data_IF_012975797406
#
_entry.id   IF_012975797406
#
_cell.length_a   1.000
_cell.length_b   1.000
_cell.length_c   1.000
_cell.angle_alpha   90.00
_cell.angle_beta   90.00
_cell.angle_gamma   90.00
#
_symmetry.space_group_name_H-M   'P 1'
#
loop_
_entity.id
_entity.type
_entity.pdbx_description
1 polymer ?
#
# COMPACT_ATOMS: atom_id res chain seq x y z
N UNK A 1 8.17 -3.93 29.36
CA UNK A 1 6.90 -3.37 28.31
C UNK A 1 7.67 -3.98 26.76
N UNK A 2 9.00 -3.55 26.69
CA UNK A 2 9.43 -3.94 25.55
C UNK A 2 9.98 -5.23 25.28
N UNK A 3 9.62 -6.12 26.14
CA UNK A 3 9.93 -7.60 26.38
C UNK A 3 8.63 -8.34 25.54
N UNK A 4 7.69 -7.69 26.27
CA UNK A 4 6.30 -7.91 25.63
C UNK A 4 6.11 -7.52 24.23
N UNK A 5 6.04 -6.39 24.17
CA UNK A 5 6.35 -6.26 22.62
C UNK A 5 6.97 -6.78 21.71
N UNK A 6 8.32 -7.10 21.73
CA UNK A 6 9.23 -8.23 21.12
C UNK A 6 8.45 -9.84 21.02
N UNK A 7 7.60 -9.95 22.00
CA UNK A 7 6.81 -11.59 21.90
C UNK A 7 5.91 -10.93 21.29
N UNK A 8 5.24 -9.88 21.15
CA UNK A 8 3.85 -9.79 20.10
C UNK A 8 4.24 -9.63 19.01
N UNK A 9 5.50 -9.01 18.65
CA UNK A 9 6.49 -9.36 17.62
C UNK A 9 6.52 -10.79 16.69
N UNK A 10 7.07 -11.63 17.26
CA UNK A 10 7.09 -12.93 17.26
C UNK A 10 6.02 -13.19 17.04
N UNK A 11 4.98 -13.40 17.87
CA UNK A 11 3.68 -14.35 17.94
C UNK A 11 3.16 -13.88 16.66
N UNK A 12 2.78 -12.81 16.18
CA UNK A 12 2.32 -11.99 14.49
C UNK A 12 2.91 -12.50 13.59
N UNK A 13 4.01 -12.59 13.38
CA UNK A 13 5.31 -12.67 12.30
C UNK A 13 5.01 -14.65 12.24
N UNK A 14 5.06 -15.19 13.26
CA UNK A 14 4.83 -16.77 13.28
C UNK A 14 3.63 -17.44 13.70
N UNK A 15 2.56 -16.89 13.22
CA UNK A 15 1.35 -17.16 13.45
C UNK A 15 1.09 -17.56 11.98
N UNK A 16 0.84 -18.57 12.00
CA UNK A 16 0.40 -20.00 10.51
C UNK A 16 -0.41 -18.91 9.72
N UNK A 17 -1.21 -18.39 9.87
CA UNK A 17 -2.03 -17.45 8.94
C UNK A 17 -1.03 -16.55 8.40
N UNK A 18 -0.61 -15.57 8.94
CA UNK A 18 0.18 -14.56 8.43
C UNK A 18 1.36 -14.69 8.22
N UNK A 19 1.79 -15.73 8.23
CA UNK A 19 3.53 -16.49 7.81
C UNK A 19 2.95 -16.87 6.50
N UNK A 20 2.26 -17.75 6.38
CA UNK A 20 1.65 -18.09 4.95
C UNK A 20 1.22 -17.47 3.99
N UNK A 21 0.68 -16.07 4.26
CA UNK A 21 0.48 -14.96 3.64
C UNK A 21 1.48 -14.46 3.28
N UNK A 22 2.68 -14.24 3.81
CA UNK A 22 4.13 -13.59 3.44
C UNK A 22 4.73 -14.79 2.35
N UNK A 23 4.53 -15.41 2.81
CA UNK A 23 5.75 -17.09 2.12
C UNK A 23 5.20 -16.98 0.44
N UNK A 24 4.09 -16.69 0.16
CA UNK A 24 3.03 -16.68 -0.42
C UNK A 24 3.07 -15.67 -1.51
N UNK A 25 3.09 -14.65 -1.02
CA UNK A 25 4.01 -13.20 -1.42
C UNK A 25 4.91 -13.44 -2.13
N UNK A 26 5.69 -13.83 -1.35
CA UNK A 26 6.95 -14.17 -2.22
C UNK A 26 7.33 -15.34 -3.08
N UNK A 27 6.71 -15.97 -2.65
CA UNK A 27 6.45 -17.31 -3.75
C UNK A 27 6.50 -16.78 -4.89
N UNK A 28 4.75 -15.97 -4.96
CA UNK A 28 4.40 -15.32 -6.27
C UNK A 28 5.22 -14.57 -6.73
N UNK A 29 5.93 -13.67 -6.03
CA UNK A 29 6.87 -12.50 -6.92
C UNK A 29 7.85 -13.12 -7.44
N UNK A 30 8.23 -14.36 -6.81
CA UNK A 30 10.04 -14.60 -7.05
C UNK A 30 9.87 -15.99 -8.45
N UNK A 31 8.50 -16.61 -8.22
CA UNK A 31 8.29 -17.73 -9.49
C UNK A 31 7.33 -17.41 -10.67
N UNK A 32 5.69 -16.52 -10.37
CA UNK A 32 5.63 -16.48 -11.25
C UNK A 32 5.31 -14.63 -11.90
N UNK A 33 6.52 -13.78 -11.41
CA UNK A 33 6.48 -12.47 -11.69
C UNK A 33 7.91 -11.94 -11.47
N UNK A 34 8.69 -12.81 -11.83
CA UNK A 34 10.21 -12.97 -11.67
C UNK A 34 11.12 -11.68 -12.52
N UNK A 35 10.25 -11.58 -13.92
CA UNK A 35 10.89 -10.64 -14.55
C UNK A 35 10.79 -9.55 -13.89
N UNK A 36 9.78 -8.74 -13.35
CA UNK A 36 8.95 -7.69 -12.89
C UNK A 36 9.67 -7.42 -11.39
N UNK A 37 9.86 -8.47 -10.40
CA UNK A 37 9.82 -8.41 -9.15
C UNK A 37 11.44 -8.61 -8.24
N UNK A 38 11.41 -7.69 -7.70
CA UNK A 38 12.54 -7.95 -6.80
C UNK A 38 12.31 -8.32 -4.97
N UNK A 39 12.56 -8.98 -4.42
CA UNK A 39 12.48 -9.10 -2.55
C UNK A 39 13.43 -7.80 -2.19
N UNK A 40 12.87 -7.38 -1.15
CA UNK A 40 13.73 -6.52 -0.28
C UNK A 40 15.07 -7.14 -0.06
N UNK A 41 15.40 -8.20 0.53
CA UNK A 41 16.17 -9.09 1.22
C UNK A 41 17.39 -8.94 -0.34
N UNK A 42 16.50 -9.46 -1.70
CA UNK A 42 17.36 -9.69 -2.69
C UNK A 42 18.23 -8.27 -3.18
N UNK A 43 17.33 -7.31 -3.07
CA UNK A 43 17.52 -5.76 -3.49
C UNK A 43 18.92 -5.45 -2.66
N UNK A 44 19.07 -5.86 -1.24
CA UNK A 44 20.37 -5.40 -0.74
C UNK A 44 21.90 -6.37 -1.45
N UNK A 45 21.60 -7.60 -1.76
CA UNK A 45 22.49 -8.41 -2.04
C UNK A 45 23.14 -7.68 -3.52
N UNK A 46 21.71 -7.03 -4.42
CA UNK A 46 22.27 -6.68 -5.65
C UNK A 46 23.26 -5.28 -5.60
N UNK A 47 22.51 -4.64 -4.36
CA UNK A 47 23.15 -3.17 -4.59
C UNK A 47 24.52 -3.13 -4.06
N UNK A 48 24.88 -4.46 -3.13
CA UNK A 48 26.01 -4.68 -2.56
C UNK A 48 26.84 -4.91 -3.36
N UNK A 49 26.62 -5.95 -4.28
CA UNK A 49 27.28 -6.35 -5.67
C UNK A 49 27.76 -5.30 -6.31
N UNK A 50 26.76 -4.89 -6.68
CA UNK A 50 26.74 -3.17 -7.73
C UNK A 50 27.94 -2.52 -6.96
N UNK A 51 27.94 -2.09 -6.16
CA UNK A 51 28.71 -1.27 -4.90
C UNK A 51 30.17 -1.41 -5.43
N UNK A 52 30.65 -2.70 -4.99
CA UNK A 52 31.68 -3.67 -5.03
C UNK A 52 31.55 -4.94 -5.94
N UNK A 53 31.87 -4.94 -7.39
CA UNK A 53 31.87 -6.07 -8.13
C UNK A 53 32.91 -7.46 -7.43
N UNK A 54 33.83 -7.10 -6.69
CA UNK A 54 34.65 -7.97 -6.31
C UNK A 54 34.28 -8.53 -4.73
N UNK A 55 33.32 -7.72 -4.08
CA UNK A 55 32.19 -8.63 -2.93
C UNK A 55 32.88 -10.11 -3.04
N UNK A 56 33.00 -10.54 -1.89
CA UNK A 56 32.40 -12.16 -1.50
C UNK A 56 31.74 -12.48 -1.13
N UNK A 57 31.27 -13.71 -1.58
CA UNK A 57 30.03 -14.27 -1.08
C UNK A 57 29.84 -14.07 0.73
N UNK A 58 30.71 -14.46 1.30
CA UNK A 58 30.48 -13.62 3.09
C UNK A 58 30.65 -12.49 3.44
N UNK A 59 31.18 -11.74 2.66
CA UNK A 59 31.29 -10.34 2.85
C UNK A 59 30.00 -9.77 2.70
N UNK A 60 29.43 -9.97 1.52
CA UNK A 60 27.77 -9.76 1.28
C UNK A 60 26.83 -10.56 1.96
N UNK A 61 27.25 -11.45 2.60
CA UNK A 61 26.13 -12.17 3.21
C UNK A 61 26.39 -11.36 4.79
N UNK A 62 27.27 -10.66 5.11
CA UNK A 62 27.96 -9.81 6.25
C UNK A 62 27.51 -8.64 6.08
N UNK A 63 27.34 -7.80 5.43
CA UNK A 63 26.37 -7.09 4.93
C UNK A 63 24.75 -6.81 4.99
N UNK A 64 24.26 -8.27 4.79
CA UNK A 64 22.72 -8.20 4.65
C UNK A 64 22.21 -9.06 5.96
N UNK A 65 22.86 -8.84 6.88
CA UNK A 65 22.75 -9.90 8.50
C UNK A 65 23.90 -9.07 9.10
N UNK A 66 23.53 -8.22 9.74
CA UNK A 66 24.38 -7.38 10.62
C UNK A 66 24.81 -8.31 11.87
N UNK A 67 23.77 -9.16 12.13
CA UNK A 67 24.34 -10.48 13.19
C UNK A 67 25.17 -12.04 12.63
N UNK A 68 25.74 -11.85 11.37
CA UNK A 68 25.83 -12.99 10.78
C UNK A 68 27.34 -13.35 11.88
N UNK A 69 28.28 -13.06 12.24
CA UNK A 69 29.49 -13.36 12.95
C UNK A 69 29.21 -14.08 14.18
N UNK A 70 27.62 -13.92 14.91
CA UNK A 70 27.32 -14.24 15.51
C UNK A 70 26.54 -15.59 15.72
N UNK A 71 26.02 -15.99 14.38
CA UNK A 71 25.15 -17.07 13.99
C UNK A 71 26.40 -18.59 14.16
N UNK A 72 25.57 -19.53 14.30
CA UNK A 72 26.18 -20.73 13.91
C UNK A 72 26.41 -20.79 12.36
N UNK A 73 28.00 -21.86 12.31
CA UNK A 73 28.18 -21.98 10.85
C UNK A 73 27.15 -22.18 9.61
N UNK A 74 26.13 -23.16 10.11
CA UNK A 74 25.29 -23.67 9.80
C UNK A 74 24.36 -22.95 9.02
N UNK A 75 23.75 -21.38 10.15
CA UNK A 75 22.98 -20.43 9.67
C UNK A 75 23.79 -19.71 8.77
N UNK A 76 25.49 -19.55 8.99
CA UNK A 76 25.98 -18.69 8.12
C UNK A 76 25.99 -19.13 6.90
N UNK A 77 26.33 -20.57 6.55
CA UNK A 77 26.46 -21.30 5.33
C UNK A 77 25.36 -21.01 5.29
N UNK A 78 24.07 -21.02 5.30
CA UNK A 78 22.71 -21.04 4.40
C UNK A 78 22.44 -19.44 3.85
N UNK A 79 22.90 -18.08 4.66
CA UNK A 79 23.25 -17.26 4.12
C UNK A 79 24.02 -16.86 3.29
N UNK A 80 25.09 -17.55 2.74
CA UNK A 80 26.21 -17.69 1.54
C UNK A 80 25.46 -18.59 0.82
N UNK A 81 24.43 -19.54 1.07
CA UNK A 81 24.00 -20.30 -0.34
C UNK A 81 23.13 -19.08 -0.76
N UNK A 82 22.57 -18.31 0.13
CA UNK A 82 21.38 -17.49 -0.03
C UNK A 82 21.73 -16.65 -1.30
N UNK A 83 22.90 -15.54 -1.06
CA UNK A 83 23.75 -14.73 -1.65
C UNK A 83 24.02 -15.67 -2.70
N UNK A 84 24.27 -16.72 -3.10
CA UNK A 84 24.90 -17.32 -4.21
C UNK A 84 23.89 -17.79 -5.62
N UNK A 85 22.87 -18.12 -4.63
CA UNK A 85 21.58 -18.49 -5.28
C UNK A 85 20.89 -17.27 -5.80
N UNK A 86 20.91 -16.26 -5.25
CA UNK A 86 20.33 -15.34 -5.93
C UNK A 86 21.26 -13.98 -6.50
N UNK A 87 22.79 -14.41 -6.97
CA UNK A 87 23.13 -13.83 -7.76
C UNK A 87 23.34 -14.72 -9.05
N UNK A 88 23.29 -16.14 -8.78
CA UNK A 88 23.60 -16.66 -9.75
C UNK A 88 21.86 -17.13 -10.84
N UNK A 89 20.56 -16.55 -10.13
CA UNK A 89 19.22 -16.64 -10.83
C UNK A 89 19.23 -15.21 -11.34
N UNK A 90 19.10 -13.75 -10.94
CA UNK A 90 18.95 -12.88 -11.20
C UNK A 90 20.22 -11.52 -11.24
N UNK A 91 21.45 -12.14 -10.72
CA UNK A 91 22.46 -10.64 -10.82
C UNK A 91 23.13 -10.52 -12.45
N UNK A 92 22.50 -11.35 -13.45
CA UNK A 92 22.53 -10.62 -14.78
C UNK A 92 21.26 -9.96 -15.11
N UNK A 93 20.11 -10.19 -14.93
CA UNK A 93 18.92 -9.29 -15.24
C UNK A 93 18.45 -8.29 -14.24
N UNK A 94 18.80 -8.43 -13.31
CA UNK A 94 18.37 -7.43 -12.09
C UNK A 94 19.54 -6.84 -11.79
N UNK A 95 20.82 -7.37 -11.49
CA UNK A 95 22.22 -6.28 -10.95
C UNK A 95 22.72 -5.30 -12.00
N UNK A 96 23.61 -4.45 -11.58
CA UNK A 96 23.74 -3.22 -12.06
C UNK A 96 23.26 -2.09 -12.29
N UNK A 97 22.18 -2.36 -11.31
CA UNK A 97 21.46 -1.23 -10.89
C UNK A 97 19.73 -1.51 -11.36
N UNK A 98 19.39 -2.33 -11.96
CA UNK A 98 18.33 -2.83 -12.74
C UNK A 98 17.43 -3.19 -11.83
N UNK A 99 17.31 -3.49 -10.77
CA UNK A 99 16.71 -3.50 -9.33
C UNK A 99 16.15 -2.70 -9.20
N UNK A 100 16.87 -1.37 -9.23
CA UNK A 100 15.49 -0.26 -9.09
C UNK A 100 13.99 0.22 -9.62
N UNK A 101 14.20 -0.63 -10.98
CA UNK A 101 13.56 -0.11 -11.99
C UNK A 101 12.17 -1.46 -11.97
N UNK A 102 12.47 -2.54 -10.99
CA UNK A 102 11.55 -3.50 -10.90
C UNK A 102 10.52 -3.50 -9.55
N UNK A 103 9.27 -4.13 -9.60
CA UNK A 103 8.61 -4.29 -8.45
C UNK A 103 9.08 -4.84 -6.94
N UNK A 104 9.44 -3.47 -5.87
CA UNK A 104 10.44 -4.60 -4.60
C UNK A 104 8.89 -4.62 -4.17
N UNK A 105 9.17 -6.08 -3.35
CA UNK A 105 8.17 -6.59 -2.69
C UNK A 105 9.28 -6.98 -1.30
N UNK A 106 8.44 -6.40 -0.08
CA UNK A 106 8.53 -6.51 1.17
C UNK A 106 7.55 -6.98 2.34
N UNK A 107 7.62 -7.53 3.28
CA UNK A 107 7.34 -7.54 4.45
C UNK A 107 7.00 -6.22 5.24
N UNK A 108 6.05 -6.38 6.06
CA UNK A 108 6.20 -5.35 7.35
C UNK A 108 5.22 -6.00 8.30
N UNK A 109 5.35 -5.75 9.37
CA UNK A 109 5.06 -6.22 10.94
C UNK A 109 3.31 -5.44 10.86
N UNK A 110 2.24 -5.80 11.38
CA UNK A 110 1.07 -5.34 10.75
C UNK A 110 1.21 -3.91 11.99
N UNK A 111 1.16 -4.16 13.03
CA UNK A 111 1.93 -2.91 13.34
C UNK A 111 2.83 -1.92 13.62
N UNK A 112 3.76 -2.28 12.81
CA UNK A 112 4.51 -1.50 12.11
C UNK A 112 4.32 -0.22 10.93
N UNK A 113 3.54 -1.62 10.15
CA UNK A 113 3.21 -0.88 8.85
C UNK A 113 2.02 0.85 9.46
N UNK A 114 1.09 0.22 10.60
CA UNK A 114 0.32 1.56 11.18
C UNK A 114 1.05 2.58 11.73
N UNK A 115 1.72 2.31 11.69
CA UNK A 115 2.96 3.96 11.85
C UNK A 115 3.89 4.46 10.56
N UNK A 116 4.22 3.58 9.93
CA UNK A 116 4.51 3.80 8.40
C UNK A 116 3.60 4.64 7.66
N UNK A 117 2.93 4.08 7.34
CA UNK A 117 1.36 5.00 6.44
C UNK A 117 1.22 6.02 6.61
N UNK A 118 1.30 6.40 8.01
CA UNK A 118 1.47 7.68 8.46
C UNK A 118 2.60 8.72 8.56
N UNK A 119 3.65 7.86 8.40
CA UNK A 119 5.04 8.97 8.68
C UNK A 119 5.75 8.74 7.31
N UNK A 120 5.74 7.89 6.42
CA UNK A 120 6.63 7.44 5.51
C UNK A 120 5.64 7.02 4.01
N UNK A 121 4.17 7.62 4.13
CA UNK A 121 3.78 7.37 3.24
C UNK A 121 4.10 6.82 1.38
N UNK A 122 5.07 7.94 1.00
CA UNK A 122 5.56 7.47 0.00
C UNK A 122 6.32 6.15 -0.31
N UNK A 123 6.87 5.60 0.81
CA UNK A 123 7.18 4.37 0.95
C UNK A 123 6.63 3.43 0.21
N UNK A 124 5.41 3.66 0.03
CA UNK A 124 4.56 2.37 -0.25
C UNK A 124 3.22 2.62 -1.47
N UNK A 125 3.81 1.70 -2.65
CA UNK A 125 2.63 2.67 -3.65
C UNK A 125 1.40 1.34 -3.08
N UNK A 126 1.25 0.27 -3.24
CA UNK A 126 0.31 -1.09 -2.93
C UNK A 126 0.70 -1.63 -1.34
N UNK A 127 -0.35 -1.75 -0.41
CA UNK A 127 -0.14 -2.63 0.56
C UNK A 127 -1.22 -4.10 0.44
N UNK A 128 -0.65 -5.15 -0.29
CA UNK A 128 -1.52 -6.47 0.17
C UNK A 128 -1.62 -7.09 1.69
N UNK A 129 -2.62 -7.16 2.09
CA UNK A 129 -3.13 -7.94 3.48
C UNK A 129 -4.14 -8.55 3.76
N UNK A 130 -4.37 -9.63 4.32
CA UNK A 130 -5.74 -10.19 4.58
C UNK A 130 -6.56 -9.34 5.11
N UNK A 131 -7.80 -9.59 4.77
CA UNK A 131 -9.15 -8.88 4.84
C UNK A 131 -9.27 -8.42 6.45
N UNK A 132 -9.13 -8.45 7.25
CA UNK A 132 -8.86 -7.93 8.68
C UNK A 132 -8.28 -6.88 9.10
N UNK A 133 -6.98 -6.83 8.80
CA UNK A 133 -5.55 -6.12 9.02
C UNK A 133 -6.09 -4.96 7.85
N UNK A 134 -6.35 -5.37 6.11
CA UNK A 134 -6.58 -4.53 5.08
C UNK A 134 -7.88 -3.45 5.87
N UNK A 135 -9.30 -4.04 6.61
CA UNK A 135 -9.96 -3.12 6.80
C UNK A 135 -9.52 -1.52 8.05
N UNK A 136 -8.90 -2.23 8.64
CA UNK A 136 -8.04 -1.84 9.92
C UNK A 136 -7.27 -0.36 9.51
N UNK A 137 -6.30 -1.35 8.66
CA UNK A 137 -5.72 -0.28 7.71
C UNK A 137 -6.48 0.97 6.81
N UNK A 138 -6.79 0.25 5.78
CA UNK A 138 -8.09 1.05 5.24
C UNK A 138 -8.62 2.29 5.83
N UNK A 139 -9.21 1.86 7.00
CA UNK A 139 -9.78 2.90 7.23
C UNK A 139 -9.00 4.31 8.36
N UNK A 140 -7.89 3.67 8.71
CA UNK A 140 -6.68 4.45 9.42
C UNK A 140 -5.94 5.21 8.08
N UNK A 141 -5.87 4.71 7.03
CA UNK A 141 -5.36 5.79 5.85
C UNK A 141 -6.65 6.46 5.50
N UNK A 142 -7.91 6.20 4.84
CA UNK A 142 -8.78 7.35 4.62
C UNK A 142 -8.72 8.21 5.67
N UNK A 143 -8.84 8.18 7.00
CA UNK A 143 -8.99 9.14 8.04
C UNK A 143 -7.33 10.16 8.26
N UNK A 144 -6.96 10.35 7.55
CA UNK A 144 -5.86 11.04 7.67
C UNK A 144 -6.15 11.44 6.06
N UNK A 145 -6.72 10.71 4.59
CA UNK A 145 -6.51 11.20 3.55
C UNK A 145 -8.20 12.42 3.35
N UNK A 146 -9.31 12.84 4.70
CA UNK A 146 -10.09 13.11 4.81
C UNK A 146 -11.23 13.13 5.33
N UNK A 147 -10.86 11.50 5.41
CA UNK A 147 -12.42 10.68 6.35
C UNK A 147 -13.12 9.52 5.08
N UNK A 148 -13.62 8.95 6.11
CA UNK A 148 -14.18 8.12 4.96
C UNK A 148 -15.22 8.32 3.97
N UNK A 149 -15.82 9.31 4.16
CA UNK A 149 -16.46 10.15 2.61
C UNK A 149 -15.61 10.28 1.63
N UNK A 150 -14.31 10.00 2.03
CA UNK A 150 -13.63 9.90 0.71
C UNK A 150 -12.81 9.06 0.01
N UNK A 151 -13.17 8.06 0.56
CA UNK A 151 -12.21 6.33 0.70
C UNK A 151 -13.15 5.72 -0.77
N UNK A 152 -12.56 5.29 -1.44
CA UNK A 152 -13.49 4.21 -2.39
C UNK A 152 -12.97 3.55 -2.09
N UNK A 153 -13.94 2.24 -2.36
CA UNK A 153 -13.86 0.74 -2.46
C UNK A 153 -14.58 -0.08 -3.52
N UNK A 154 -13.71 -1.49 -3.68
CA UNK A 154 -13.99 -2.57 -5.22
C UNK A 154 -14.09 -3.67 -4.30
N UNK A 155 -14.83 -4.49 -4.63
CA UNK A 155 -14.37 -6.08 -4.50
C UNK A 155 -14.65 -6.44 -6.44
N UNK A 156 -12.95 -7.19 -6.47
CA UNK A 156 -12.71 -7.32 -7.94
C UNK A 156 -12.73 -9.06 -7.93
N UNK A 157 -13.61 -9.87 -8.77
CA UNK A 157 -13.18 -11.30 -8.87
C UNK A 157 -13.00 -11.57 -10.92
N UNK A 158 -12.92 -12.94 -10.33
CA UNK A 158 -12.72 -13.32 -12.05
C UNK A 158 -13.71 -13.19 -13.24
N UNK A 159 -15.01 -13.16 -12.67
CA UNK A 159 -15.82 -12.60 -13.71
C UNK A 159 -17.23 -11.46 -13.24
N UNK A 160 -17.03 -10.49 -12.01
CA UNK A 160 -17.23 -9.72 -12.19
C UNK A 160 -16.75 -8.78 -10.68
N UNK A 161 -17.02 -7.61 -10.97
CA UNK A 161 -16.78 -6.48 -9.83
C UNK A 161 -17.72 -5.53 -9.46
N UNK A 162 -17.83 -5.23 -8.12
CA UNK A 162 -18.26 -4.40 -7.64
C UNK A 162 -17.81 -3.57 -7.00
N UNK A 163 -18.59 -1.96 -7.11
CA UNK A 163 -17.66 -0.86 -6.67
C UNK A 163 -18.53 -0.43 -5.70
N UNK A 164 -18.06 0.18 -4.73
CA UNK A 164 -19.09 0.56 -3.47
C UNK A 164 -18.37 1.43 -2.49
N UNK A 165 -19.15 2.63 -2.24
CA UNK A 165 -18.52 2.87 -1.12
C UNK A 165 -18.25 2.27 0.17
N UNK A 166 -16.37 2.38 0.89
CA UNK A 166 -16.08 1.67 1.92
C UNK A 166 -16.89 2.37 3.38
N UNK A 167 -17.46 3.13 2.87
CA UNK A 167 -18.57 3.22 4.53
C UNK A 167 -20.41 2.76 4.82
N UNK A 168 -20.75 2.24 6.30
CA UNK A 168 -21.57 1.96 6.19
C UNK A 168 -22.93 2.63 5.92
N UNK A 169 -24.11 2.76 5.79
CA UNK A 169 -25.48 3.73 5.19
C UNK A 169 -25.76 5.13 6.29
N UNK A 170 -24.67 5.21 7.02
CA UNK A 170 -25.38 6.56 7.59
C UNK A 170 -26.46 6.70 8.09
N UNK A 171 -27.87 5.93 8.84
CA UNK A 171 -28.95 6.20 8.88
C UNK A 171 -29.38 7.18 9.80
N UNK A 172 -28.37 7.58 10.64
CA UNK A 172 -28.33 9.26 11.24
C UNK A 172 -29.01 10.48 9.89
N UNK A 173 -28.08 10.24 8.88
CA UNK A 173 -28.64 11.32 7.78
C UNK A 173 -29.38 11.04 6.69
N UNK A 174 -29.90 9.74 6.79
CA UNK A 174 -31.07 9.05 5.90
C UNK A 174 -31.79 10.48 5.47
N UNK A 175 -32.04 11.42 4.48
CA UNK A 175 -32.96 12.17 3.74
C UNK A 175 -32.78 13.39 3.80
N UNK A 176 -31.00 13.92 4.77
CA UNK A 176 -31.09 15.17 5.15
C UNK A 176 -30.07 15.74 3.93
N UNK A 177 -29.70 15.22 2.95
CA UNK A 177 -28.82 15.94 1.68
C UNK A 177 -27.56 16.35 2.09
N UNK A 178 -26.57 15.62 3.24
CA UNK A 178 -25.80 16.69 4.40
C UNK A 178 -24.34 15.34 4.61
N UNK A 179 -24.26 13.90 3.88
CA UNK A 179 -23.27 13.27 3.51
C UNK A 179 -22.14 13.51 2.74
N UNK A 180 -21.10 13.28 2.72
CA UNK A 180 -20.67 13.68 1.36
C UNK A 180 -20.07 12.52 0.22
N UNK A 181 -20.82 12.57 -0.83
CA UNK A 181 -20.41 11.31 -2.27
C UNK A 181 -19.40 11.26 -2.32
N UNK A 182 -18.31 12.07 -1.96
CA UNK A 182 -17.11 11.38 -2.59
C UNK A 182 -16.49 10.36 -2.58
N UNK A 183 -16.72 9.36 -1.84
CA UNK A 183 -16.25 7.53 -1.30
C UNK A 183 -17.30 7.13 -2.67
N UNK A 184 -18.44 7.62 -2.65
CA UNK A 184 -19.25 7.04 -4.18
C UNK A 184 -18.83 6.87 -5.46
N UNK A 185 -18.42 8.52 -5.45
CA UNK A 185 -17.69 9.16 -6.82
C UNK A 185 -16.52 8.61 -7.06
N UNK A 186 -15.74 8.34 -5.85
CA UNK A 186 -14.57 7.94 -6.11
C UNK A 186 -14.84 5.79 -6.56
N UNK A 187 -15.38 5.65 -5.92
CA UNK A 187 -15.53 4.01 -6.37
C UNK A 187 -16.13 4.34 -8.24
N UNK A 188 -16.70 4.79 -8.40
CA UNK A 188 -17.68 5.17 -9.77
C UNK A 188 -16.28 5.41 -10.68
N UNK A 189 -15.39 6.10 -10.26
CA UNK A 189 -14.23 6.37 -11.21
C UNK A 189 -12.77 5.10 -11.23
N UNK A 190 -12.89 4.05 -9.95
CA UNK A 190 -12.05 3.02 -10.11
C UNK A 190 -13.13 1.95 -10.68
N UNK A 191 -14.52 2.57 -10.88
CA UNK A 191 -15.56 1.31 -12.20
C UNK A 191 -15.12 1.99 -13.80
N UNK A 192 -14.89 3.45 -13.98
CA UNK A 192 -14.31 3.69 -15.05
C UNK A 192 -13.24 3.22 -15.36
N UNK A 193 -12.42 3.14 -14.33
CA UNK A 193 -10.50 2.84 -15.37
C UNK A 193 -10.80 1.79 -15.07
N UNK A 194 -11.52 0.68 -14.57
CA UNK A 194 -11.47 -0.74 -14.94
C UNK A 194 -12.10 -1.26 -16.08
N UNK A 195 -12.96 -0.31 -16.37
CA UNK A 195 -14.15 -0.76 -18.00
C UNK A 195 -12.75 0.05 -18.77
N UNK A 196 -11.55 0.56 -18.53
CA UNK A 196 -10.97 1.55 -20.04
C UNK A 196 -11.42 2.69 -20.00
N UNK A 197 -12.15 3.25 -19.55
CA UNK A 197 -12.89 4.68 -19.97
C UNK A 197 -11.98 5.80 -19.01
N UNK A 198 -10.85 5.84 -19.42
CA UNK A 198 -9.74 6.63 -18.68
C UNK A 198 -10.73 8.19 -18.87
N UNK A 199 -11.01 8.23 -19.70
CA UNK A 199 -10.77 10.02 -20.20
C UNK A 199 -12.62 10.32 -19.18
N UNK A 200 -13.53 9.39 -19.01
CA UNK A 200 -14.68 9.50 -18.45
C UNK A 200 -14.15 9.67 -16.77
N UNK A 201 -13.03 8.54 -16.36
CA UNK A 201 -12.62 8.80 -14.63
C UNK A 201 -11.80 10.31 -14.78
N UNK A 202 -11.26 10.54 -15.38
CA UNK A 202 -10.25 12.02 -15.30
C UNK A 202 -11.00 12.81 -15.16
N UNK A 203 -12.37 12.78 -15.85
CA UNK A 203 -13.10 14.14 -15.62
C UNK A 203 -13.52 14.13 -14.17
N UNK A 204 -14.03 13.11 -13.95
CA UNK A 204 -14.75 12.67 -12.59
C UNK A 204 -13.70 13.57 -11.37
N UNK A 205 -12.18 13.06 -11.81
CA UNK A 205 -11.32 13.65 -10.14
C UNK A 205 -11.24 14.44 -10.35
N UNK A 206 -10.90 14.98 -12.03
CA UNK A 206 -10.14 16.55 -11.57
C UNK A 206 -11.54 17.39 -11.54
N UNK A 207 -12.89 17.14 -12.12
CA UNK A 207 -13.78 17.77 -11.17
C UNK A 207 -13.80 17.82 -9.64
N UNK A 208 -13.82 16.63 -9.25
CA UNK A 208 -13.34 16.68 -7.58
C UNK A 208 -12.55 17.60 -7.26
N UNK A 209 -11.30 17.16 -7.50
CA UNK A 209 -10.43 18.42 -7.02
C UNK A 209 -10.04 19.47 -7.33
N UNK A 210 -11.19 19.98 -8.42
CA UNK A 210 -10.89 21.43 -8.48
C UNK A 210 -12.57 21.73 -7.54
N UNK A 211 -13.29 21.10 -7.67
CA UNK A 211 -14.49 21.73 -6.54
C UNK A 211 -13.67 21.69 -5.23
N UNK A 212 -12.20 20.75 -4.32
CA UNK A 212 -12.51 20.66 -3.40
C UNK A 212 -11.14 21.85 -2.81
N UNK A 213 -10.32 22.29 -4.17
CA UNK A 213 -9.38 23.44 -4.32
C UNK A 213 -10.10 24.82 -4.13
N UNK A 214 -11.40 24.81 -4.67
CA UNK A 214 -11.84 25.56 -4.66
C UNK A 214 -12.77 25.94 -3.35
N UNK A 215 -12.58 25.09 -2.56
CA UNK A 215 -13.55 25.00 -0.89
C UNK A 215 -14.86 25.07 -0.89
N UNK A 216 -15.04 24.42 -2.19
CA UNK A 216 -16.55 24.14 -2.33
C UNK A 216 -17.42 22.35 -2.29
N UNK A 217 -17.07 22.28 -0.56
CA UNK A 217 -16.81 21.32 0.05
C UNK A 217 -18.45 20.88 0.77
N UNK A 218 -18.29 19.93 1.07
CA UNK A 218 -19.60 19.08 2.16
C UNK A 218 -18.90 19.34 4.05
N UNK A 219 -19.95 19.20 4.77
CA UNK A 219 -19.65 19.20 5.93
C UNK A 219 -18.38 18.94 6.99
N UNK A 220 -18.27 17.37 6.24
CA UNK A 220 -16.86 16.64 7.05
C UNK A 220 -15.63 17.11 6.26
N UNK A 221 -15.39 17.81 5.27
CA UNK A 221 -14.39 18.46 4.65
C UNK A 221 -14.08 19.49 5.35
N UNK A 222 -15.50 20.30 5.29
CA UNK A 222 -15.41 22.08 5.70
C UNK A 222 -14.58 22.37 7.02
N UNK A 223 -14.86 21.34 7.48
CA UNK A 223 -14.11 21.32 9.05
C UNK A 223 -12.71 21.40 9.29
N UNK A 224 -11.85 20.38 8.11
CA UNK A 224 -10.68 20.28 8.28
C UNK A 224 -9.63 21.23 7.73
N UNK A 225 -10.64 22.40 6.96
CA UNK A 225 -9.77 23.36 6.23
C UNK A 225 -9.67 24.50 7.44
N UNK A 226 -8.67 25.11 6.70
CA UNK A 226 -8.33 26.07 7.54
C UNK A 226 -8.03 27.76 6.81
N UNK A 227 -8.90 28.84 7.00
CA UNK A 227 -9.98 28.73 8.04
C UNK A 227 -11.02 27.57 7.65
N UNK A 228 -11.74 27.19 8.72
CA UNK A 228 -13.04 26.17 8.37
C UNK A 228 -14.10 26.91 7.91
N UNK A 229 -14.32 26.11 6.51
CA UNK A 229 -15.71 26.80 5.91
C UNK A 229 -17.11 26.93 6.61
N UNK A 230 -17.66 28.10 6.71
CA UNK A 230 -18.62 28.43 7.30
C UNK A 230 -19.91 27.58 6.78
N UNK A 231 -20.03 27.78 5.72
CA UNK A 231 -21.39 27.47 4.83
C UNK A 231 -21.22 26.27 3.96
N UNK A 232 -21.24 24.90 4.23
CA UNK A 232 -20.27 23.75 3.43
C UNK A 232 -22.00 23.19 2.89
N UNK A 233 -21.53 22.76 1.67
CA UNK A 233 -22.37 22.50 0.60
C UNK A 233 -22.95 21.13 1.14
N UNK A 234 -24.73 21.18 0.49
CA UNK A 234 -25.33 19.57 1.12
C UNK A 234 -24.60 18.48 -0.34
N UNK A 235 -24.75 17.42 0.16
CA UNK A 235 -24.65 16.37 -1.14
C UNK A 235 -24.83 16.81 -2.35
N UNK A 236 -25.97 17.13 -2.57
CA UNK A 236 -26.68 17.20 -4.34
C UNK A 236 -25.51 18.32 -5.13
N UNK A 237 -25.77 19.58 -3.88
CA UNK A 237 -25.11 20.76 -4.40
C UNK A 237 -23.26 20.51 -4.95
N UNK A 238 -22.46 19.53 -3.22
CA UNK A 238 -21.41 19.04 -3.78
C UNK A 238 -21.31 18.46 -5.12
N UNK A 239 -22.13 17.47 -5.29
CA UNK A 239 -22.07 16.58 -7.04
C UNK A 239 -22.32 17.53 -7.90
N UNK A 240 -23.63 18.52 -7.61
CA UNK A 240 -23.24 19.76 -9.40
C UNK A 240 -22.22 20.15 -9.12
N UNK A 241 -21.18 21.38 -8.08
CA UNK A 241 -20.33 21.42 -8.53
C UNK A 241 -19.26 20.76 -8.65
N UNK A 242 -19.24 19.56 -8.42
CA UNK A 242 -18.46 18.49 -9.49
C UNK A 242 -18.51 18.59 -10.80
N UNK A 243 -19.80 18.37 -11.42
CA UNK A 243 -19.78 18.44 -12.52
C UNK A 243 -19.98 19.35 -13.25
N UNK A 244 -19.95 20.23 -12.98
CA UNK A 244 -19.68 22.22 -13.47
C UNK A 244 -18.30 22.02 -13.70
N UNK A 245 -17.07 21.33 -12.95
CA UNK A 245 -15.85 21.28 -13.81
C UNK A 245 -15.63 20.23 -15.23
N UNK A 246 -16.67 19.72 -15.39
CA UNK A 246 -16.20 19.08 -16.51
C UNK A 246 -15.66 19.56 -17.74
#
# INVERSE_FOLDING_TARGET
>A
HLSIRRQRQMCIRDRYTEGAFRDWGYEVATEEFRAECVTERESWILDNQDKNPGLSVADNARLIDPGYDSLTPEKQQAICQEVEAVLAAIGSSHGQGQWKTKVMVNDRIADSIFQQVQTRPDEYSILATMNLNGDYLSDAAAAIAGGLGMAPGANIGDNAAIFEATHGTAPKHAGLDRVNPGSLILSGVMMLEYLGWQEAADLDKNGLAAAIADQEVTYDLARLLEPPVTNPLKCSEFAEAIVKRF
#
